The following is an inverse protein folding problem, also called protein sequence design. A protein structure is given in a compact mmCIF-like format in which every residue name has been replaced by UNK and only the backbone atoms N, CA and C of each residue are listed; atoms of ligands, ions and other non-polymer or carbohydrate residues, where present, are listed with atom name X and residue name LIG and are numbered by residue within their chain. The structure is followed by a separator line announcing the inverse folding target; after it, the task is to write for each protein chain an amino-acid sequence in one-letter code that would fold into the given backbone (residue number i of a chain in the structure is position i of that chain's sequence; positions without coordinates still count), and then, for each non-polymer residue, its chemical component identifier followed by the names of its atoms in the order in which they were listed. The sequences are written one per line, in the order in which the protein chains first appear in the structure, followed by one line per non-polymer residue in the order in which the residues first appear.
data_IF_403058320013
#
_entry.id   IF_403058320013
#
_cell.length_a   1.000
_cell.length_b   1.000
_cell.length_c   1.000
_cell.angle_alpha   90.00
_cell.angle_beta   90.00
_cell.angle_gamma   90.00
#
_symmetry.space_group_name_H-M   'P 1'
#
loop_
_entity.id
_entity.type
_entity.pdbx_description
1 polymer ?
#
# COMPACT_ATOMS: atom_id res chain seq x y z
N UNK A 1 9.83 4.10 -4.44
CA UNK A 1 9.28 3.77 -2.87
C UNK A 1 8.19 4.58 -2.49
N UNK A 2 8.29 5.81 -3.19
CA UNK A 2 7.02 6.70 -2.28
C UNK A 2 5.40 6.88 -2.29
N UNK A 3 5.35 5.50 -3.32
CA UNK A 3 3.73 5.33 -3.43
C UNK A 3 3.47 4.38 -2.16
N UNK A 4 4.52 3.83 -1.74
CA UNK A 4 3.92 2.77 -0.70
C UNK A 4 4.06 3.56 0.64
N UNK A 5 5.08 4.57 0.59
CA UNK A 5 4.32 5.92 1.81
C UNK A 5 3.74 6.63 2.02
N UNK A 6 3.11 7.21 0.51
CA UNK A 6 1.91 7.93 0.85
C UNK A 6 0.73 6.49 0.70
N UNK A 7 0.48 5.57 0.70
CA UNK A 7 -0.42 4.77 0.66
C UNK A 7 -0.37 4.86 2.40
N UNK A 8 0.77 4.21 3.21
CA UNK A 8 1.22 4.24 4.60
C UNK A 8 0.35 5.77 5.33
N UNK A 9 0.86 6.84 4.78
CA UNK A 9 0.30 7.91 5.39
C UNK A 9 -1.22 8.18 4.79
N UNK A 10 -1.99 7.93 3.70
CA UNK A 10 -3.13 7.67 4.16
C UNK A 10 -3.97 6.83 4.73
N UNK A 11 -3.49 5.37 5.26
CA UNK A 11 -4.08 4.39 5.93
C UNK A 11 -3.96 5.22 7.36
N UNK A 12 -2.92 6.27 7.75
CA UNK A 12 -2.99 6.88 9.24
C UNK A 12 -4.37 8.04 9.27
N UNK A 13 -4.41 8.24 8.31
CA UNK A 13 -5.83 9.50 8.32
C UNK A 13 -7.46 8.56 8.24
N UNK A 14 -8.26 9.34 9.71
CA UNK A 14 -9.14 8.78 10.02
C UNK A 14 -10.35 8.85 8.98
N UNK A 15 -10.48 9.84 8.09
CA UNK A 15 -11.79 10.11 6.84
C UNK A 15 -11.07 8.84 6.31
N UNK A 16 -9.59 8.79 5.79
CA UNK A 16 -9.94 7.46 4.73
C UNK A 16 -10.06 6.35 5.11
N UNK A 17 -9.42 5.85 6.49
CA UNK A 17 -10.16 4.52 7.43
C UNK A 17 -11.43 5.08 7.28
N UNK A 18 -12.45 5.74 7.88
CA UNK A 18 -13.87 5.46 7.36
C UNK A 18 -14.32 5.07 6.01
N UNK A 19 -13.40 6.41 5.21
CA UNK A 19 -13.92 5.86 3.54
C UNK A 19 -13.65 4.58 2.85
N UNK A 20 -12.50 3.61 2.73
CA UNK A 20 -12.42 2.42 2.24
C UNK A 20 -13.16 1.73 2.74
N UNK A 21 -13.61 0.92 2.19
CA UNK A 21 -14.59 -0.24 2.39
C UNK A 21 -15.89 -0.12 1.99
N UNK A 22 -16.56 0.99 2.20
CA UNK A 22 -17.45 1.33 1.78
C UNK A 22 -18.42 1.25 0.57
N UNK A 23 -19.65 1.15 0.37
CA UNK A 23 -20.31 0.76 -0.79
C UNK A 23 -19.62 2.15 -1.65
N UNK A 24 -19.84 3.30 -1.66
CA UNK A 24 -19.61 4.36 -2.40
C UNK A 24 -17.87 4.28 -2.25
N UNK A 25 -17.15 3.44 -2.20
CA UNK A 25 -16.06 4.03 -2.51
C UNK A 25 -15.42 2.52 -3.51
N UNK A 26 -16.66 1.20 -3.07
CA UNK A 26 -16.46 0.34 -4.12
C UNK A 26 -17.25 0.43 -5.32
N UNK A 27 -18.05 1.02 -5.35
CA UNK A 27 -18.79 1.77 -7.07
C UNK A 27 -17.58 2.79 -7.33
N UNK A 28 -17.13 3.73 -6.59
CA UNK A 28 -15.87 4.75 -7.36
C UNK A 28 -14.94 3.70 -8.03
N UNK A 29 -14.59 2.73 -7.22
CA UNK A 29 -13.44 1.94 -7.57
C UNK A 29 -13.73 1.07 -9.12
N UNK A 30 -15.24 0.89 -9.19
CA UNK A 30 -15.39 -0.15 -10.00
C UNK A 30 -15.43 0.47 -11.21
N UNK A 31 -15.85 1.95 -11.16
CA UNK A 31 -15.84 2.85 -12.21
C UNK A 31 -14.84 3.24 -13.19
N UNK A 32 -13.62 3.76 -12.24
CA UNK A 32 -12.58 4.02 -12.19
C UNK A 32 -11.51 3.31 -13.22
N UNK A 33 -11.25 1.84 -12.46
CA UNK A 33 -10.57 1.27 -12.64
C UNK A 33 -10.75 -0.03 -13.60
N UNK A 34 -10.07 -0.38 -14.95
CA UNK A 34 -10.22 -1.01 -15.84
C UNK A 34 -10.88 -2.60 -15.43
N UNK A 35 -11.19 -2.93 -16.20
CA UNK A 35 -11.70 -4.70 -15.59
C UNK A 35 -10.29 -5.60 -15.39
N UNK A 36 -9.61 -5.19 -16.26
CA UNK A 36 -8.20 -6.55 -15.98
C UNK A 36 -7.74 -5.54 -14.77
N UNK A 37 -7.61 -4.76 -14.07
CA UNK A 37 -6.78 -4.53 -12.91
C UNK A 37 -8.03 -5.03 -11.90
N UNK A 38 -9.11 -5.51 -12.48
CA UNK A 38 -9.83 -6.46 -10.99
C UNK A 38 -10.02 -7.78 -11.29
N UNK A 39 -9.21 -8.48 -12.08
CA UNK A 39 -8.85 -9.91 -12.11
C UNK A 39 -8.12 -10.63 -11.07
N UNK A 40 -6.75 -9.83 -10.67
CA UNK A 40 -6.22 -9.86 -9.41
C UNK A 40 -6.48 -9.53 -8.31
N UNK A 41 -6.66 -10.46 -6.83
CA UNK A 41 -7.40 -9.84 -5.80
C UNK A 41 -5.81 -9.64 -5.36
N UNK A 42 -5.87 -8.05 -4.85
CA UNK A 42 -5.00 -7.28 -3.94
C UNK A 42 -4.27 -7.55 -2.72
N UNK A 43 -5.23 -8.94 -2.49
CA UNK A 43 -4.35 -9.91 -1.32
C UNK A 43 -2.93 -10.89 -1.66
N UNK A 44 -3.53 -11.39 -3.59
CA UNK A 44 -2.44 -12.14 -4.50
C UNK A 44 -1.50 -10.97 -4.61
N UNK A 45 -1.60 -9.94 -4.96
CA UNK A 45 -0.68 -9.32 -5.75
C UNK A 45 0.64 -8.93 -5.12
N UNK A 46 1.62 -9.73 -5.84
CA UNK A 46 3.08 -9.42 -5.61
C UNK A 46 3.87 -7.79 -5.10
N UNK A 47 3.30 -7.38 -5.24
CA UNK A 47 3.23 -5.92 -4.89
C UNK A 47 3.22 -5.58 -3.44
N UNK A 48 1.96 -6.07 -3.03
CA UNK A 48 1.85 -6.32 -1.29
C UNK A 48 1.94 -6.93 -0.71
N UNK A 49 2.25 -8.17 -1.47
CA UNK A 49 2.63 -9.38 -0.77
C UNK A 49 4.71 -9.51 -0.29
N UNK A 50 5.11 -8.83 -1.33
CA UNK A 50 6.64 -9.06 -1.85
C UNK A 50 7.44 -10.48 -1.41
N UNK A 51 6.33 -12.21 -1.49
CA UNK A 51 6.74 -13.07 -0.85
C UNK A 51 8.33 -13.75 -1.24
N UNK A 52 8.88 -12.72 -2.22
CA UNK A 52 10.48 -13.84 -2.63
C UNK A 52 11.25 -12.13 -2.30
N UNK A 53 12.18 -13.59 -0.79
CA UNK A 53 12.99 -12.56 -0.23
C UNK A 53 14.02 -11.73 -0.89
N UNK A 54 14.43 -11.76 -2.19
CA UNK A 54 15.91 -11.69 -2.58
C UNK A 54 15.34 -10.08 -3.07
N UNK A 55 13.77 -10.22 -3.89
CA UNK A 55 13.40 -8.85 -4.00
C UNK A 55 12.77 -7.88 -3.45
N UNK A 56 12.00 -8.81 -1.90
CA UNK A 56 11.72 -7.94 -0.53
C UNK A 56 13.11 -7.10 0.17
N UNK A 57 14.34 -7.84 -0.01
CA UNK A 57 15.14 -7.14 0.35
C UNK A 57 15.92 -6.25 -0.35
N UNK A 58 15.97 -6.16 -1.59
CA UNK A 58 16.02 -5.34 -2.89
C UNK A 58 15.37 -4.02 -2.47
N UNK A 59 14.16 -4.08 -2.60
CA UNK A 59 13.06 -2.84 -2.60
C UNK A 59 13.07 -2.37 -0.70
N UNK A 60 13.51 -3.16 0.65
CA UNK A 60 14.04 -2.55 1.69
C UNK A 60 15.48 -1.69 1.54
N UNK A 61 16.26 -1.76 0.76
CA UNK A 61 17.00 -1.54 1.03
C UNK A 61 17.33 0.07 -0.56
N UNK A 62 16.57 -0.15 -1.10
CA UNK A 62 15.86 0.96 -2.23
C UNK A 62 14.83 1.89 -1.49
N UNK A 63 14.15 1.36 -0.66
CA UNK A 63 13.40 2.26 0.15
C UNK A 63 14.73 3.06 1.52
N UNK A 64 15.10 2.70 2.35
CA UNK A 64 16.20 2.88 3.07
C UNK A 64 17.14 4.10 2.04
N UNK A 65 17.37 3.91 1.28
CA UNK A 65 18.14 4.90 0.63
C UNK A 65 17.84 6.14 0.31
N UNK A 66 16.03 6.16 0.45
CA UNK A 66 15.67 7.42 0.71
C UNK A 66 15.38 7.64 1.65
N UNK A 67 16.17 7.79 2.69
CA UNK A 67 15.51 8.17 3.56
C UNK A 67 15.90 9.96 4.40
N UNK A 68 16.65 10.44 3.28
CA UNK A 68 17.04 11.72 3.35
C UNK A 68 15.60 12.53 2.54
N UNK A 69 14.97 12.20 1.90
CA UNK A 69 13.76 12.66 1.88
C UNK A 69 13.08 13.01 2.86
N UNK A 70 12.85 12.30 4.08
CA UNK A 70 11.80 12.04 4.95
C UNK A 70 12.27 13.77 5.71
N UNK A 71 10.89 14.01 5.95
CA UNK A 71 10.98 15.04 6.68
C UNK A 71 11.11 14.50 8.44
N UNK A 72 10.10 14.26 8.60
CA UNK A 72 9.75 13.80 10.15
C UNK A 72 10.07 12.39 10.29
N UNK A 73 11.54 12.01 9.40
CA UNK A 73 12.14 10.53 9.17
C UNK A 73 11.15 9.53 8.41
N UNK A 74 11.97 9.08 8.14
CA UNK A 74 11.25 7.20 7.03
C UNK A 74 10.81 6.17 8.05
N UNK A 75 9.36 6.09 8.23
CA UNK A 75 9.05 4.89 9.14
C UNK A 75 9.77 3.20 8.77
N UNK A 76 10.33 2.37 9.52
CA UNK A 76 10.63 1.23 8.88
C UNK A 76 9.66 0.62 7.65
N UNK A 77 10.67 -0.19 7.35
CA UNK A 77 9.97 -0.79 5.71
C UNK A 77 8.60 -1.97 5.97
N UNK A 78 9.16 -2.80 7.25
CA UNK A 78 8.26 -3.70 7.39
C UNK A 78 6.70 -3.33 8.02
N UNK A 79 6.71 -2.00 9.27
CA UNK A 79 5.97 -1.29 9.48
C UNK A 79 4.75 -0.65 8.32
N UNK A 80 5.85 -0.57 7.29
CA UNK A 80 4.71 0.27 6.51
C UNK A 80 4.32 -1.17 5.88
N UNK A 81 4.88 -2.17 5.05
CA UNK A 81 4.42 -3.13 4.35
C UNK A 81 3.39 -4.16 4.91
N UNK A 82 3.69 -3.87 6.76
CA UNK A 82 2.13 -4.64 7.65
C UNK A 82 1.59 -3.72 7.68
N UNK A 83 0.88 -2.14 7.80
CA UNK A 83 -0.08 -1.34 7.89
C UNK A 83 -0.63 -1.64 6.45
N UNK A 84 0.03 -1.65 5.11
CA UNK A 84 -0.86 -1.88 4.45
C UNK A 84 -1.46 -3.46 3.72
N UNK A 85 -0.67 -4.27 4.53
CA UNK A 85 -1.56 -5.69 4.44
C UNK A 85 -2.57 -6.18 5.09
N UNK A 86 -2.67 -5.13 6.14
CA UNK A 86 -4.05 -5.28 7.57
C UNK A 86 -5.27 -4.25 6.90
N UNK A 87 -4.56 -3.62 6.07
CA UNK A 87 -6.11 -3.22 5.42
C UNK A 87 -6.24 -3.64 3.83
N UNK A 88 -5.79 -4.56 3.10
CA UNK A 88 -6.08 -5.02 1.60
C UNK A 88 -7.08 -5.74 1.78
N UNK A 89 -7.92 -6.15 2.58
CA UNK A 89 -8.82 -6.70 2.98
C UNK A 89 -10.70 -5.97 2.79
N UNK A 90 -10.18 -4.37 2.80
CA UNK A 90 -11.01 -3.14 3.02
C UNK A 90 -11.11 -2.42 1.29
N UNK A 91 -9.73 -2.66 0.87
CA UNK A 91 -9.84 -2.08 -0.49
C UNK A 91 -10.51 -3.06 -1.72
#
# INVERSE_FOLDING_TARGET
MRQYYDIYCLLNNENVQRFIGTKEYKSHKLERFPRRDLIIPLFENQAFMLNDRSIRKEYQKRYQETKALYYNGQPDFEDLLSRIKNNLHRF
#
